data_IF_462086762482
#
_entry.id   IF_462086762482
#
_cell.length_a   1.000
_cell.length_b   1.000
_cell.length_c   1.000
_cell.angle_alpha   90.00
_cell.angle_beta   90.00
_cell.angle_gamma   90.00
#
_symmetry.space_group_name_H-M   'P 1'
#
loop_
_entity.id
_entity.type
_entity.pdbx_description
1 polymer ?
#
# COMPACT_ATOMS: atom_id res chain seq x y z
N UNK A 1 27.77 3.52 21.63
CA UNK A 1 26.71 2.88 21.20
C UNK A 1 25.70 4.03 20.50
N UNK A 2 25.69 3.28 19.04
CA UNK A 2 24.75 3.92 18.33
C UNK A 2 22.90 3.40 18.10
N UNK A 3 22.80 5.04 18.49
CA UNK A 3 21.58 5.07 18.16
C UNK A 3 21.24 6.51 17.30
N UNK A 4 21.80 6.44 16.17
CA UNK A 4 21.37 7.56 15.25
C UNK A 4 21.08 7.11 13.34
N UNK A 5 19.92 6.72 13.13
CA UNK A 5 19.49 6.83 12.02
C UNK A 5 17.64 6.97 12.33
N UNK A 6 17.36 8.37 11.33
CA UNK A 6 16.11 8.38 11.22
C UNK A 6 15.37 7.50 10.29
N UNK A 7 14.61 6.41 11.15
CA UNK A 7 13.74 5.48 10.09
C UNK A 7 12.76 5.12 11.25
N UNK A 8 11.57 5.67 10.63
CA UNK A 8 10.21 5.07 10.71
C UNK A 8 9.65 4.39 11.87
N UNK A 9 9.34 5.08 13.16
CA UNK A 9 8.88 4.82 14.68
C UNK A 9 8.43 3.07 14.32
N UNK A 10 8.82 2.41 14.68
CA UNK A 10 8.55 0.77 14.92
C UNK A 10 6.88 0.75 14.57
N UNK A 11 5.88 1.54 15.34
CA UNK A 11 4.68 2.01 15.69
C UNK A 11 3.84 2.43 13.96
N UNK A 12 4.66 3.20 13.44
CA UNK A 12 4.70 3.69 11.90
C UNK A 12 4.65 2.35 10.83
N UNK A 13 5.66 1.66 11.07
CA UNK A 13 6.42 0.48 10.54
C UNK A 13 5.03 -0.73 10.09
N UNK A 14 4.41 -0.99 11.27
CA UNK A 14 4.16 -1.73 11.79
C UNK A 14 2.23 -1.31 11.06
N UNK A 15 1.84 0.08 11.30
CA UNK A 15 0.33 0.49 10.94
C UNK A 15 0.71 0.02 9.53
N UNK A 16 1.72 0.73 8.60
CA UNK A 16 1.57 0.61 7.23
C UNK A 16 1.53 -0.66 6.96
N UNK A 17 2.19 -1.36 7.76
CA UNK A 17 2.23 -3.18 7.37
C UNK A 17 1.10 -3.95 7.17
N UNK A 18 0.30 -3.25 8.42
CA UNK A 18 -0.83 -3.95 9.07
C UNK A 18 -2.16 -3.62 7.86
N UNK A 19 -1.99 -2.53 7.25
CA UNK A 19 -2.90 -1.77 6.38
C UNK A 19 -2.40 -2.54 4.74
N UNK A 20 -1.13 -2.72 4.84
CA UNK A 20 -0.59 -3.17 3.69
C UNK A 20 -1.30 -5.15 3.79
N UNK A 21 -1.36 -5.01 4.56
CA UNK A 21 -1.90 -6.43 4.75
C UNK A 21 -3.12 -6.59 4.74
N UNK A 22 -4.03 -5.87 5.10
CA UNK A 22 -5.39 -5.52 5.48
C UNK A 22 -6.08 -6.55 6.75
N UNK A 23 -4.70 -5.86 7.46
CA UNK A 23 -4.90 -6.66 9.32
C UNK A 23 -4.87 -5.54 9.94
N UNK A 24 -5.91 -5.79 11.07
CA UNK A 24 -6.30 -4.72 11.91
C UNK A 24 -4.80 -4.96 13.21
N UNK A 25 -4.28 -3.69 13.47
CA UNK A 25 -3.11 -3.50 14.67
C UNK A 25 -4.56 -3.13 15.59
N UNK A 26 -3.70 -4.14 16.70
CA UNK A 26 -4.53 -3.66 18.26
C UNK A 26 -3.74 -3.67 19.52
N UNK A 27 -3.44 -2.94 19.80
CA UNK A 27 -3.20 -2.54 21.27
C UNK A 27 -3.75 -2.26 22.27
N UNK A 28 -3.48 -3.48 23.31
CA UNK A 28 -3.80 -3.89 24.75
C UNK A 28 -2.68 -3.49 25.75
N UNK A 29 -3.46 -2.96 26.83
CA UNK A 29 -2.52 -2.84 28.13
C UNK A 29 -2.89 -3.93 28.66
N UNK A 30 -1.74 -5.07 28.72
CA UNK A 30 -1.91 -6.40 29.83
C UNK A 30 -1.31 -5.59 31.31
N UNK A 31 -0.67 -5.68 31.60
CA UNK A 31 -0.26 -5.71 33.20
C UNK A 31 0.32 -4.28 32.97
N UNK A 32 0.05 -3.82 34.30
CA UNK A 32 1.16 -2.80 35.25
C UNK A 32 1.60 -2.94 36.86
N UNK A 33 3.03 -2.92 36.56
CA UNK A 33 2.99 -3.86 37.88
C UNK A 33 4.49 -2.70 38.99
N UNK A 34 5.61 -3.14 39.34
CA UNK A 34 6.31 -2.22 40.47
C UNK A 34 5.66 -0.53 40.57
N UNK A 35 6.86 -0.34 42.03
CA UNK A 35 6.71 0.41 42.57
C UNK A 35 6.42 2.12 42.06
N UNK A 36 5.47 3.16 42.57
CA UNK A 36 5.39 3.98 41.91
C UNK A 36 6.27 4.87 41.03
N UNK A 37 7.94 4.93 41.17
CA UNK A 37 8.91 5.29 40.99
C UNK A 37 9.72 4.29 40.12
N UNK A 38 9.41 2.92 39.92
CA UNK A 38 10.27 2.35 39.02
C UNK A 38 8.75 1.18 38.10
N UNK A 39 7.66 2.38 38.05
CA UNK A 39 6.73 1.41 37.02
C UNK A 39 6.92 0.34 36.13
N UNK A 40 6.72 -0.72 35.65
CA UNK A 40 6.84 -1.42 34.60
C UNK A 40 4.83 -1.44 33.65
N UNK A 41 5.44 -1.90 31.96
CA UNK A 41 3.95 -1.81 31.54
C UNK A 41 4.19 -3.25 30.72
N UNK A 42 3.09 -3.86 30.43
CA UNK A 42 3.34 -5.01 29.42
C UNK A 42 2.02 -4.58 28.11
N UNK A 43 2.33 -4.61 27.00
CA UNK A 43 1.48 -4.25 25.82
C UNK A 43 1.50 -5.39 25.11
N UNK A 44 0.67 -5.60 24.80
CA UNK A 44 0.09 -6.79 23.96
C UNK A 44 -0.42 -6.02 22.42
N UNK A 45 0.08 -6.48 21.30
CA UNK A 45 -0.04 -6.04 20.30
C UNK A 45 -0.76 -7.26 19.38
N UNK A 46 -1.84 -6.75 18.93
CA UNK A 46 -2.61 -8.22 17.66
C UNK A 46 -2.59 -7.63 16.56
N UNK A 47 -1.87 -8.58 15.62
CA UNK A 47 -2.31 -8.18 14.25
C UNK A 47 -2.43 -9.63 13.33
N UNK A 48 -4.37 -9.93 13.57
CA UNK A 48 -4.57 -10.82 12.81
C UNK A 48 -5.09 -12.09 13.72
N UNK A 49 -4.54 -12.95 13.78
CA UNK A 49 -4.54 -14.47 14.44
C UNK A 49 -3.34 -14.02 15.48
N UNK A 50 -2.15 -13.33 14.96
CA UNK A 50 -1.09 -13.36 15.88
C UNK A 50 -0.98 -12.57 17.48
N UNK A 51 -0.34 -13.01 18.31
CA UNK A 51 -0.02 -11.65 19.37
C UNK A 51 1.41 -11.75 19.80
N UNK A 52 1.84 -10.47 20.00
CA UNK A 52 2.99 -10.02 20.11
C UNK A 52 2.76 -9.04 21.84
N UNK A 53 3.97 -9.80 22.44
CA UNK A 53 3.64 -9.03 24.12
C UNK A 53 5.31 -8.06 24.17
N UNK A 54 4.91 -6.72 24.08
CA UNK A 54 6.35 -5.75 24.64
C UNK A 54 6.36 -5.22 25.97
N UNK A 55 7.38 -4.99 26.78
CA UNK A 55 7.15 -4.61 28.19
C UNK A 55 8.19 -3.61 28.27
N UNK A 56 8.20 -2.82 28.93
CA UNK A 56 8.77 -1.20 29.30
C UNK A 56 8.70 -0.39 30.56
N UNK A 57 9.42 0.25 30.77
CA UNK A 57 9.34 1.52 31.88
C UNK A 57 7.73 2.62 31.51
N UNK A 58 7.73 2.84 30.16
CA UNK A 58 6.61 3.48 29.63
C UNK A 58 5.75 2.81 28.71
N UNK A 59 4.39 3.20 28.85
CA UNK A 59 3.37 2.59 27.75
C UNK A 59 4.07 2.75 26.38
N UNK A 60 4.24 4.10 25.93
CA UNK A 60 5.53 4.05 24.59
C UNK A 60 6.03 3.23 24.21
N UNK A 61 6.92 2.72 25.06
CA UNK A 61 8.17 2.13 24.87
C UNK A 61 7.61 0.80 25.16
N UNK A 62 6.54 0.53 25.84
CA UNK A 62 6.19 -1.59 25.47
C UNK A 62 5.63 -1.42 24.34
N UNK A 63 4.65 -0.30 23.58
CA UNK A 63 4.58 -0.52 21.98
C UNK A 63 5.38 -0.75 21.62
N UNK A 64 6.22 0.29 21.61
CA UNK A 64 7.41 -0.28 20.54
C UNK A 64 8.06 -1.21 20.66
N UNK A 65 8.53 -2.07 22.14
CA UNK A 65 8.71 -3.38 22.00
C UNK A 65 8.21 -4.03 21.12
N UNK A 66 6.57 -4.07 21.83
CA UNK A 66 6.02 -4.88 21.15
C UNK A 66 6.04 -5.02 19.60
N UNK A 67 5.86 -3.73 18.72
CA UNK A 67 6.14 -3.57 17.65
C UNK A 67 7.56 -3.82 16.90
N UNK A 68 8.54 -4.12 17.68
CA UNK A 68 10.12 -4.08 17.34
C UNK A 68 9.96 -6.18 17.12
N UNK A 69 8.92 -6.43 18.43
CA UNK A 69 9.31 -7.64 17.95
C UNK A 69 7.95 -8.65 17.32
N UNK A 70 7.42 -7.56 16.40
CA UNK A 70 6.51 -8.40 15.42
C UNK A 70 6.82 -8.16 13.95
N UNK A 71 7.64 -7.07 13.87
CA UNK A 71 8.77 -6.49 12.87
C UNK A 71 9.40 -7.90 12.96
N UNK A 72 10.47 -7.94 13.84
CA UNK A 72 11.15 -8.78 13.64
C UNK A 72 10.35 -10.90 13.24
N UNK A 73 9.45 -10.74 13.69
CA UNK A 73 8.52 -12.15 13.50
C UNK A 73 7.80 -12.00 11.55
N UNK A 74 8.22 -10.91 10.70
CA UNK A 74 8.10 -10.55 10.04
C UNK A 74 7.59 -11.47 8.51
N UNK A 75 7.96 -12.83 8.80
CA UNK A 75 7.88 -14.17 8.02
C UNK A 75 6.39 -14.60 7.31
N UNK A 76 5.32 -14.55 8.17
CA UNK A 76 3.96 -14.27 8.25
C UNK A 76 3.05 -13.23 7.63
N UNK A 77 3.41 -11.90 7.44
CA UNK A 77 3.09 -10.88 7.25
C UNK A 77 3.54 -10.47 5.73
N UNK A 78 4.63 -11.17 5.07
CA UNK A 78 4.54 -11.21 3.68
C UNK A 78 4.59 -12.13 2.57
N UNK A 79 3.16 -12.80 2.69
CA UNK A 79 2.22 -13.37 1.61
C UNK A 79 2.37 -12.30 0.69
N UNK A 80 3.31 -11.90 0.05
CA UNK A 80 3.28 -11.54 -1.23
C UNK A 80 4.43 -11.97 -1.98
N UNK A 81 3.72 -13.14 -2.73
CA UNK A 81 4.67 -14.08 -3.75
C UNK A 81 5.87 -13.00 -4.30
N UNK A 82 7.31 -13.86 -4.13
CA UNK A 82 8.62 -13.22 -4.45
C UNK A 82 8.45 -13.62 -5.96
N UNK A 83 7.53 -13.44 -7.05
CA UNK A 83 7.11 -13.27 -8.44
C UNK A 83 7.06 -12.21 -8.68
N UNK A 84 8.38 -11.87 -9.87
CA UNK A 84 8.91 -12.60 -10.54
C UNK A 84 9.85 -11.67 -11.30
N UNK A 85 11.34 -12.06 -11.88
CA UNK A 85 11.74 -11.31 -12.79
C UNK A 85 11.29 -10.58 -14.08
N UNK A 86 10.57 -9.49 -13.74
CA UNK A 86 10.05 -8.75 -14.79
C UNK A 86 9.50 -6.95 -14.22
N UNK A 87 10.18 -6.44 -14.62
CA UNK A 87 10.47 -4.64 -14.94
C UNK A 87 10.01 -4.34 -13.11
N UNK A 88 10.92 -3.11 -12.66
CA UNK A 88 11.00 -2.59 -11.37
C UNK A 88 9.96 -1.42 -11.35
N UNK A 89 8.70 -2.13 -10.94
CA UNK A 89 7.06 -1.70 -10.63
C UNK A 89 7.35 -0.56 -9.11
N UNK A 90 8.82 -0.59 -8.74
CA UNK A 90 9.20 0.65 -7.83
C UNK A 90 8.87 1.95 -8.26
N UNK A 91 9.15 1.91 -9.48
CA UNK A 91 8.57 3.21 -10.57
C UNK A 91 7.17 3.69 -10.68
N UNK A 92 6.76 4.56 -10.63
CA UNK A 92 5.25 5.20 -10.74
C UNK A 92 4.91 4.47 -11.92
N UNK A 93 3.44 3.50 -11.94
CA UNK A 93 2.96 2.92 -13.27
C UNK A 93 2.88 3.67 -14.70
N UNK A 94 2.45 4.66 -14.46
CA UNK A 94 2.79 6.10 -16.03
C UNK A 94 3.93 5.99 -16.47
N UNK A 95 4.76 6.33 -15.45
CA UNK A 95 6.49 6.27 -15.98
C UNK A 95 7.09 4.70 -16.40
N UNK A 96 7.01 4.12 -15.68
CA UNK A 96 7.10 2.56 -15.98
C UNK A 96 6.57 2.42 -17.60
N UNK A 97 5.55 2.60 -17.92
CA UNK A 97 4.76 2.25 -19.35
C UNK A 97 5.65 2.95 -20.14
N UNK A 98 5.95 4.75 -19.58
CA UNK A 98 6.36 6.02 -20.71
C UNK A 98 7.71 5.05 -21.35
N UNK A 99 8.53 4.91 -19.89
CA UNK A 99 9.44 4.12 -20.53
C UNK A 99 9.96 3.00 -21.32
N UNK A 100 8.89 1.88 -21.18
CA UNK A 100 8.80 1.23 -21.60
C UNK A 100 8.42 1.26 -23.55
N UNK A 101 7.20 2.10 -23.74
CA UNK A 101 6.53 2.52 -24.69
C UNK A 101 7.95 3.67 -25.86
N UNK A 102 8.83 4.18 -25.09
CA UNK A 102 10.28 4.87 -25.36
C UNK A 102 11.08 4.26 -26.11
N UNK A 103 11.20 2.81 -25.19
CA UNK A 103 12.38 1.60 -26.12
C UNK A 103 11.75 1.02 -26.67
N UNK A 104 10.49 0.70 -27.02
CA UNK A 104 10.13 -0.14 -27.66
C UNK A 104 9.39 0.79 -29.41
N UNK A 105 9.65 2.20 -29.27
CA UNK A 105 8.86 2.88 -30.46
C UNK A 105 7.44 2.92 -30.17
N UNK A 106 6.40 2.44 -29.66
CA UNK A 106 5.19 2.47 -29.39
C UNK A 106 4.80 3.58 -29.11
N UNK A 107 3.94 3.95 -29.78
CA UNK A 107 3.17 5.41 -28.86
C UNK A 107 2.06 4.93 -27.92
N UNK A 108 2.11 5.89 -26.89
CA UNK A 108 0.97 5.83 -25.73
C UNK A 108 -0.24 7.31 -26.08
N UNK A 109 -1.24 6.84 -25.44
CA UNK A 109 -2.28 7.90 -25.80
C UNK A 109 -2.78 7.66 -24.78
N UNK A 110 -3.53 8.44 -23.57
CA UNK A 110 -4.49 8.59 -22.39
C UNK A 110 -5.70 9.67 -23.08
N UNK A 111 -6.89 8.80 -22.83
CA UNK A 111 -7.88 9.86 -23.53
C UNK A 111 -8.84 9.58 -22.42
N UNK A 112 -9.65 10.98 -21.84
CA UNK A 112 -11.02 10.69 -21.35
C UNK A 112 -12.06 10.27 -21.96
N UNK A 113 -12.44 9.54 -21.61
CA UNK A 113 -13.94 8.81 -22.36
C UNK A 113 -15.21 9.51 -21.43
N UNK A 114 -15.02 9.62 -19.83
CA UNK A 114 -16.33 9.82 -19.29
C UNK A 114 -16.11 10.51 -18.03
N UNK A 115 -16.85 11.43 -17.66
CA UNK A 115 -16.94 11.63 -16.75
C UNK A 115 -18.36 12.27 -15.53
N UNK A 116 -18.65 11.24 -14.38
CA UNK A 116 -20.44 11.88 -13.93
C UNK A 116 -19.82 11.47 -12.73
N UNK A 117 -20.89 11.88 -12.25
CA UNK A 117 -21.18 12.35 -10.84
C UNK A 117 -21.89 11.64 -9.96
N UNK A 118 -21.10 10.53 -9.02
CA UNK A 118 -21.53 9.08 -8.65
C UNK A 118 -22.22 9.92 -7.31
N UNK A 119 -23.53 9.83 -7.18
CA UNK A 119 -24.22 9.92 -5.59
C UNK A 119 -23.87 8.54 -4.52
N UNK A 120 -23.32 8.80 -3.62
CA UNK A 120 -23.28 7.35 -2.59
C UNK A 120 -24.69 7.30 -2.30
N UNK A 121 -25.06 6.10 -2.25
CA UNK A 121 -26.81 5.66 -1.65
C UNK A 121 -26.37 6.06 -0.18
N UNK A 122 -25.25 5.27 0.41
CA UNK A 122 -24.98 5.39 2.11
C UNK A 122 -24.92 6.46 2.68
N UNK A 123 -24.82 7.37 2.89
CA UNK A 123 -24.79 8.36 3.50
C UNK A 123 -25.35 9.72 3.77
N UNK A 124 -26.19 9.64 4.73
CA UNK A 124 -27.11 10.78 4.55
C UNK A 124 -26.20 12.28 5.45
N UNK A 125 -24.87 12.32 4.96
CA UNK A 125 -24.52 13.18 5.89
C UNK A 125 -23.04 14.00 5.22
N UNK A 126 -23.11 13.67 3.89
CA UNK A 126 -21.78 13.98 2.91
C UNK A 126 -22.99 14.26 1.52
N UNK A 127 -23.51 14.98 1.37
CA UNK A 127 -23.81 15.50 0.10
C UNK A 127 -22.94 16.06 -1.33
N UNK A 128 -21.94 15.69 -1.06
CA UNK A 128 -20.97 16.53 -1.93
C UNK A 128 -20.86 15.10 -3.02
N UNK A 129 -20.71 15.58 -4.34
CA UNK A 129 -20.72 14.65 -5.59
C UNK A 129 -19.39 14.39 -5.99
N UNK A 130 -19.10 13.05 -5.92
CA UNK A 130 -17.95 12.51 -6.04
C UNK A 130 -17.87 12.56 -7.41
N UNK A 131 -16.90 12.92 -8.46
CA UNK A 131 -16.57 12.60 -9.73
C UNK A 131 -16.07 12.01 -10.06
N UNK A 132 -16.26 10.75 -10.93
CA UNK A 132 -15.68 9.59 -11.22
C UNK A 132 -15.02 9.64 -12.37
N UNK A 133 -13.64 9.79 -12.96
CA UNK A 133 -13.15 9.99 -14.43
C UNK A 133 -12.74 8.58 -14.83
N UNK A 134 -12.95 8.18 -16.13
CA UNK A 134 -12.93 7.11 -16.99
C UNK A 134 -12.05 7.51 -18.31
N UNK A 135 -10.92 6.69 -18.02
CA UNK A 135 -9.55 7.10 -18.92
C UNK A 135 -9.33 5.67 -19.67
N UNK A 136 -9.32 6.13 -21.01
CA UNK A 136 -8.49 5.15 -21.86
C UNK A 136 -7.05 4.54 -22.57
N UNK A 137 -6.30 3.93 -22.11
CA UNK A 137 -4.85 4.61 -22.46
C UNK A 137 -4.67 3.37 -23.98
N UNK A 138 -4.15 3.83 -25.16
CA UNK A 138 -4.13 3.59 -26.45
C UNK A 138 -2.53 3.24 -26.12
N UNK A 139 -2.43 2.11 -26.80
CA UNK A 139 -1.01 1.22 -26.87
C UNK A 139 -0.51 1.06 -28.29
N UNK A 140 -0.14 1.38 -29.26
CA UNK A 140 0.09 1.43 -30.64
C UNK A 140 -1.44 1.66 -31.29
N UNK A 141 -1.68 0.55 -31.89
CA UNK A 141 -3.29 0.77 -33.13
C UNK A 141 -4.11 -0.01 -32.32
N UNK A 142 -3.77 -1.05 -32.16
CA UNK A 142 -4.87 -2.26 -31.72
C UNK A 142 -5.25 -2.34 -30.16
N UNK A 143 -4.39 -1.85 -29.45
CA UNK A 143 -4.04 -2.61 -28.04
C UNK A 143 -4.92 -1.10 -27.04
N UNK A 144 -5.51 -1.33 -26.36
CA UNK A 144 -5.97 -0.52 -25.07
C UNK A 144 -6.54 -0.70 -23.59
N UNK A 145 -6.40 0.14 -22.63
CA UNK A 145 -6.65 -0.28 -21.38
C UNK A 145 -7.55 0.39 -21.06
N UNK A 146 -8.54 0.27 -20.37
CA UNK A 146 -9.57 0.86 -19.13
C UNK A 146 -8.79 1.22 -17.96
N UNK A 147 -9.44 2.38 -17.31
CA UNK A 147 -8.88 2.82 -15.94
C UNK A 147 -9.77 3.74 -15.47
N UNK A 148 -10.43 3.68 -14.21
CA UNK A 148 -11.37 4.64 -13.58
C UNK A 148 -10.93 5.06 -12.45
N UNK A 149 -11.22 6.49 -11.40
CA UNK A 149 -11.21 6.97 -10.50
C UNK A 149 -11.69 7.94 -10.11
N UNK A 150 -12.08 8.37 -8.81
CA UNK A 150 -12.15 9.87 -8.24
C UNK A 150 -11.49 10.55 -8.92
N UNK A 151 -9.75 10.53 -9.05
CA UNK A 151 -8.83 11.56 -9.71
C UNK A 151 -8.36 10.94 -10.73
N UNK A 152 -8.28 12.06 -12.04
CA UNK A 152 -7.43 11.90 -12.91
C UNK A 152 -5.96 11.57 -13.03
N UNK A 153 -5.58 11.74 -11.97
CA UNK A 153 -4.20 11.53 -11.72
C UNK A 153 -4.43 9.41 -11.48
N UNK A 154 -5.18 8.96 -10.19
CA UNK A 154 -5.39 7.70 -9.98
C UNK A 154 -6.08 6.96 -11.39
N UNK A 155 -7.04 7.33 -12.41
CA UNK A 155 -7.40 6.96 -13.03
C UNK A 155 -6.88 6.59 -14.63
N UNK A 156 -5.71 7.51 -14.77
CA UNK A 156 -4.14 7.16 -15.58
C UNK A 156 -3.19 6.50 -15.29
N UNK A 157 -2.86 6.14 -14.03
CA UNK A 157 -2.32 5.03 -13.32
C UNK A 157 -2.71 3.82 -13.69
N UNK A 158 -4.28 3.88 -13.15
CA UNK A 158 -5.21 2.34 -13.37
C UNK A 158 -4.53 2.06 -15.00
N UNK A 159 -5.23 2.78 -15.65
CA UNK A 159 -5.06 2.62 -16.91
C UNK A 159 -3.19 1.76 -17.29
N UNK A 160 -2.35 2.53 -17.06
CA UNK A 160 -0.92 2.13 -17.05
C UNK A 160 -0.75 0.81 -16.45
N UNK A 161 -1.20 0.59 -15.59
CA UNK A 161 -1.06 -0.49 -14.42
C UNK A 161 -1.78 -1.63 -14.95
N UNK A 162 -3.16 -1.50 -15.94
CA UNK A 162 -3.48 -2.82 -16.65
C UNK A 162 -2.40 -3.03 -17.84
N UNK A 163 -2.23 -2.07 -18.40
CA UNK A 163 -1.03 -2.27 -19.82
C UNK A 163 0.16 -2.61 -19.65
N UNK A 164 0.89 -2.31 -18.10
CA UNK A 164 1.94 -3.16 -17.57
C UNK A 164 1.78 -4.54 -17.41
N UNK A 165 0.74 -5.00 -16.82
CA UNK A 165 0.33 -6.19 -16.24
C UNK A 165 -0.03 -7.03 -17.58
N UNK A 166 -0.13 -6.61 -18.95
CA UNK A 166 -0.69 -7.30 -20.43
C UNK A 166 0.26 -7.69 -20.96
N UNK A 167 1.63 -6.34 -20.87
CA UNK A 167 2.75 -6.65 -21.27
C UNK A 167 3.76 -7.58 -20.71
N UNK A 168 3.66 -8.01 -19.45
CA UNK A 168 3.98 -8.96 -18.58
C UNK A 168 3.84 -10.11 -18.85
N UNK A 169 2.53 -10.57 -19.22
CA UNK A 169 2.68 -11.28 -19.13
C UNK A 169 2.29 -12.02 -20.67
N UNK A 170 2.46 -11.40 -21.83
CA UNK A 170 2.44 -11.04 -23.16
C UNK A 170 3.46 -10.98 -24.01
N UNK A 171 4.76 -10.38 -23.14
CA UNK A 171 5.69 -9.91 -23.59
C UNK A 171 5.95 -10.47 -24.99
N UNK A 172 6.31 -11.30 -25.39
CA UNK A 172 6.62 -12.30 -26.58
C UNK A 172 5.48 -12.14 -27.81
N UNK A 173 4.48 -11.81 -27.42
CA UNK A 173 3.20 -11.31 -28.57
C UNK A 173 3.49 -10.24 -29.39
N UNK A 174 4.31 -9.16 -28.35
CA UNK A 174 4.10 -7.84 -28.51
C UNK A 174 5.56 -6.80 -29.39
N UNK A 175 6.35 -8.30 -29.59
CA UNK A 175 7.21 -7.30 -30.24
C UNK A 175 7.64 -8.45 -31.87
#
# INVERSE_FOLDING_TARGET
MQQDQLKISPLKAINNLARENKIVAEYQLEKESGPAHAKFYCVRLRLGDKEYVGSDRSIKLAQRAAAQIALNDQTHLLLKDKSDKGINLSKHPTVTLNTWAAQNHIPIQYVLLNQHSVTTPNNVSSNFPCIMFYYRLYLGQDLHFDGHDLSHQLARINCAYHALNFIRDNEKSIL
#
